data_IF_899318006693
#
_entry.id   IF_899318006693
#
_cell.length_a   1.000
_cell.length_b   1.000
_cell.length_c   1.000
_cell.angle_alpha   90.00
_cell.angle_beta   90.00
_cell.angle_gamma   90.00
#
_symmetry.space_group_name_H-M   'P 1'
#
loop_
_entity.id
_entity.type
_entity.pdbx_description
1 polymer ?
#
# COMPACT_ATOMS: atom_id res chain seq x y z
N UNK A 1 7.20 8.69 -35.33
CA UNK A 1 6.54 8.12 -34.14
C UNK A 1 5.35 7.97 -34.75
N UNK A 2 4.83 6.61 -34.98
CA UNK A 2 3.71 6.19 -35.36
C UNK A 2 2.65 6.31 -33.74
N UNK A 3 1.34 6.54 -33.53
CA UNK A 3 0.85 6.47 -32.57
C UNK A 3 1.10 5.44 -31.44
N UNK A 4 0.73 3.87 -32.10
CA UNK A 4 0.85 2.53 -31.05
C UNK A 4 2.63 2.92 -31.45
N UNK A 5 3.31 3.46 -31.56
CA UNK A 5 4.79 3.35 -31.09
C UNK A 5 5.13 4.41 -29.52
N UNK A 6 4.24 5.59 -29.69
CA UNK A 6 4.43 6.56 -28.35
C UNK A 6 3.90 5.97 -27.00
N UNK A 7 2.45 4.92 -27.76
CA UNK A 7 2.10 4.53 -26.40
C UNK A 7 2.63 3.01 -25.72
N UNK A 8 3.41 2.35 -27.11
CA UNK A 8 4.06 0.99 -26.31
C UNK A 8 5.46 1.39 -25.63
N UNK A 9 6.15 3.48 -26.24
CA UNK A 9 7.38 3.42 -25.43
C UNK A 9 6.94 3.74 -23.89
N UNK A 10 5.98 4.43 -23.91
CA UNK A 10 5.52 4.72 -22.33
C UNK A 10 5.01 3.38 -21.95
N UNK A 11 4.47 2.62 -22.45
CA UNK A 11 3.71 1.94 -21.58
C UNK A 11 4.95 0.33 -21.03
N UNK A 12 6.37 0.63 -21.98
CA UNK A 12 7.45 0.00 -21.61
C UNK A 12 8.46 0.58 -20.28
N UNK A 13 8.21 1.62 -20.48
CA UNK A 13 8.86 2.47 -19.28
C UNK A 13 8.08 2.15 -18.01
N UNK A 14 6.74 2.36 -18.20
CA UNK A 14 5.45 2.07 -16.85
C UNK A 14 6.06 0.50 -16.71
N UNK A 15 6.39 -0.10 -17.26
CA UNK A 15 6.35 -2.28 -17.25
C UNK A 15 7.82 -1.79 -16.28
N UNK A 16 9.22 -1.14 -17.09
CA UNK A 16 9.89 -0.86 -16.02
C UNK A 16 10.11 -0.73 -14.70
N UNK A 17 9.02 0.12 -14.20
CA UNK A 17 8.60 1.03 -12.97
C UNK A 17 8.46 -0.08 -12.01
N UNK A 18 8.01 -1.18 -12.21
CA UNK A 18 7.18 -2.35 -11.72
C UNK A 18 8.47 -3.15 -11.26
N UNK A 19 8.69 -3.54 -9.93
CA UNK A 19 9.56 -3.89 -9.07
C UNK A 19 9.74 -6.00 -9.46
N UNK A 20 8.19 -6.37 -10.13
CA UNK A 20 8.09 -7.63 -10.54
C UNK A 20 8.10 -7.53 -12.53
N UNK A 21 7.95 -6.36 -12.82
CA UNK A 21 7.47 -6.08 -14.07
C UNK A 21 6.38 -7.23 -14.70
N UNK A 22 5.24 -7.01 -13.84
CA UNK A 22 4.08 -7.34 -13.90
C UNK A 22 2.76 -6.66 -14.62
N UNK A 23 2.63 -6.40 -15.35
CA UNK A 23 1.74 -5.03 -16.13
C UNK A 23 0.39 -5.60 -16.10
N UNK A 24 0.00 -6.30 -14.40
CA UNK A 24 -1.54 -6.88 -14.42
C UNK A 24 -2.38 -5.49 -13.96
N UNK A 25 -1.84 -4.61 -13.66
CA UNK A 25 -2.46 -2.81 -13.24
C UNK A 25 -2.81 -2.37 -14.06
N UNK A 26 -1.90 -1.82 -15.21
CA UNK A 26 -2.34 -1.04 -16.26
C UNK A 26 -2.05 -2.34 -17.53
N UNK A 27 -2.71 -2.48 -18.29
CA UNK A 27 -2.92 -3.33 -19.35
C UNK A 27 -2.49 -2.13 -20.76
N UNK A 28 -2.04 -2.89 -21.51
CA UNK A 28 -1.36 -2.27 -22.83
C UNK A 28 -3.30 -1.29 -23.56
N UNK A 29 -3.60 -2.33 -23.89
CA UNK A 29 -5.65 -2.37 -24.27
C UNK A 29 -6.04 -1.60 -23.06
N UNK A 30 -5.50 -0.84 -21.80
CA UNK A 30 -6.96 -0.23 -21.17
C UNK A 30 -5.99 1.22 -21.36
N UNK A 31 -4.59 1.57 -21.57
CA UNK A 31 -3.43 2.61 -21.80
C UNK A 31 -4.18 2.69 -23.20
N UNK A 32 -4.31 1.92 -24.25
CA UNK A 32 -4.77 2.30 -25.65
C UNK A 32 -5.52 3.35 -25.35
N UNK A 33 -7.01 2.51 -24.96
CA UNK A 33 -8.01 2.95 -25.13
C UNK A 33 -8.72 4.27 -24.68
N UNK A 34 -7.53 4.48 -23.47
CA UNK A 34 -7.54 5.70 -22.79
C UNK A 34 -7.37 7.17 -23.37
N UNK A 35 -6.11 6.74 -24.44
CA UNK A 35 -5.29 7.76 -25.03
C UNK A 35 -6.20 7.73 -26.72
N UNK A 36 -6.58 9.33 -26.83
CA UNK A 36 -7.30 9.52 -27.62
C UNK A 36 -6.71 9.19 -29.77
N UNK A 37 -7.18 8.97 -30.62
CA UNK A 37 -6.86 8.39 -31.94
C UNK A 37 -6.01 9.32 -32.92
N UNK A 38 -6.61 10.76 -32.68
CA UNK A 38 -6.03 11.64 -33.15
C UNK A 38 -5.39 12.86 -32.65
N UNK A 39 -4.34 13.26 -32.65
CA UNK A 39 -3.60 14.11 -31.63
C UNK A 39 -2.49 15.31 -32.93
N UNK A 40 -2.82 16.83 -32.76
CA UNK A 40 -2.36 17.49 -33.52
C UNK A 40 -0.74 17.25 -33.52
N UNK A 41 -0.43 16.97 -32.52
CA UNK A 41 0.88 16.46 -32.90
C UNK A 41 1.81 15.44 -31.92
N UNK A 42 2.83 15.24 -32.32
CA UNK A 42 4.04 14.11 -31.64
C UNK A 42 3.84 14.55 -30.09
N UNK A 43 4.19 15.66 -30.16
CA UNK A 43 4.59 15.92 -28.58
C UNK A 43 3.24 16.09 -27.60
N UNK A 44 2.27 16.81 -28.30
CA UNK A 44 0.74 16.82 -27.28
C UNK A 44 0.29 14.86 -27.28
N UNK A 45 0.52 14.37 -28.24
CA UNK A 45 0.18 12.84 -28.25
C UNK A 45 1.15 12.20 -26.88
N UNK A 46 2.51 12.39 -26.92
CA UNK A 46 3.28 11.92 -25.51
C UNK A 46 2.74 12.50 -24.51
N UNK A 47 2.36 13.75 -24.57
CA UNK A 47 1.84 14.65 -23.37
C UNK A 47 0.59 13.86 -22.63
N UNK A 48 0.13 13.12 -23.89
CA UNK A 48 -1.39 12.77 -23.38
C UNK A 48 -1.59 10.92 -22.60
N UNK A 49 -0.64 10.65 -23.02
CA UNK A 49 0.05 9.31 -22.89
C UNK A 49 0.19 9.20 -21.53
N UNK A 50 1.20 10.09 -21.50
CA UNK A 50 1.68 10.33 -20.03
C UNK A 50 0.77 10.98 -19.35
N UNK A 51 -0.33 11.44 -19.57
CA UNK A 51 -1.63 12.25 -18.33
C UNK A 51 -2.58 11.34 -18.28
N UNK A 52 -2.88 10.03 -19.57
CA UNK A 52 -3.41 8.94 -19.24
C UNK A 52 -2.59 8.01 -18.44
N UNK A 53 -1.93 7.59 -18.36
CA UNK A 53 -0.96 6.57 -17.45
C UNK A 53 -0.89 7.10 -15.99
N UNK A 54 -1.07 8.34 -15.77
CA UNK A 54 -1.01 8.72 -13.97
C UNK A 54 -2.14 8.87 -13.96
N UNK A 55 -3.53 9.18 -14.65
CA UNK A 55 -4.91 9.11 -14.22
C UNK A 55 -5.40 7.87 -14.09
N UNK A 56 -4.70 6.58 -15.05
CA UNK A 56 -5.00 5.08 -14.73
C UNK A 56 -4.65 4.84 -13.61
N UNK A 57 -3.20 5.37 -13.52
CA UNK A 57 -2.37 4.88 -12.00
C UNK A 57 -2.95 5.57 -10.41
N UNK A 58 -3.35 6.88 -11.24
CA UNK A 58 -4.16 7.49 -9.43
C UNK A 58 -5.41 6.71 -9.34
N UNK A 59 -5.99 6.57 -10.41
CA UNK A 59 -7.15 5.80 -9.62
C UNK A 59 -6.81 4.22 -9.36
N UNK A 60 -5.84 3.36 -9.87
CA UNK A 60 -5.91 1.97 -9.32
C UNK A 60 -5.36 2.45 -7.48
N UNK A 61 -4.11 3.21 -7.61
CA UNK A 61 -4.01 3.65 -5.95
C UNK A 61 -4.48 4.29 -5.00
N UNK A 62 -5.68 5.04 -5.90
CA UNK A 62 -7.00 5.68 -4.64
C UNK A 62 -7.97 4.64 -4.43
N UNK A 63 -7.94 3.82 -4.74
CA UNK A 63 -8.53 2.27 -5.05
C UNK A 63 -7.94 1.48 -4.15
N UNK A 64 -6.48 0.80 -4.04
CA UNK A 64 -6.14 0.50 -2.95
C UNK A 64 -4.60 0.58 -3.19
N UNK A 65 -4.35 1.30 -2.10
CA UNK A 65 -3.03 2.16 -1.27
C UNK A 65 -1.56 0.99 -1.53
N UNK A 66 -2.42 -0.31 -1.50
CA UNK A 66 -1.00 -1.42 -1.08
C UNK A 66 -0.81 -1.89 -2.50
N UNK A 67 -1.47 -1.52 -3.28
CA UNK A 67 -0.76 -1.88 -4.93
C UNK A 67 1.07 -0.99 -4.83
N UNK A 68 1.26 -0.14 -4.09
CA UNK A 68 2.34 0.95 -3.84
C UNK A 68 3.93 -0.04 -3.95
N UNK A 69 3.57 -1.35 -3.55
CA UNK A 69 4.33 -1.83 -2.76
C UNK A 69 5.01 -3.00 -3.93
N UNK A 70 4.19 -2.83 -5.31
CA UNK A 70 4.65 -3.30 -6.47
C UNK A 70 5.67 -2.81 -7.16
N UNK A 71 5.49 -1.26 -6.90
CA UNK A 71 6.17 -0.34 -7.72
C UNK A 71 8.01 -0.15 -6.65
N UNK A 72 8.92 0.06 -8.01
CA UNK A 72 10.51 0.24 -7.27
C UNK A 72 10.50 1.59 -6.40
N UNK A 73 11.18 1.42 -5.38
CA UNK A 73 11.28 2.66 -4.85
C UNK A 73 11.72 4.26 -4.74
N UNK A 74 11.98 4.16 -6.33
CA UNK A 74 12.23 5.17 -7.25
C UNK A 74 12.67 4.90 -8.66
N UNK A 75 11.21 5.46 -9.11
CA UNK A 75 11.02 5.27 -10.85
C UNK A 75 11.79 6.35 -11.88
N UNK A 76 12.23 5.91 -13.00
CA UNK A 76 13.04 7.03 -13.59
C UNK A 76 12.07 8.19 -14.19
N UNK A 77 10.95 8.73 -13.69
CA UNK A 77 9.64 9.50 -14.15
C UNK A 77 9.49 10.42 -12.38
N UNK A 78 10.14 11.57 -12.50
CA UNK A 78 9.70 12.24 -11.49
C UNK A 78 8.56 12.59 -11.07
N UNK A 79 7.38 12.44 -12.12
CA UNK A 79 5.81 12.71 -11.71
C UNK A 79 5.29 11.55 -11.15
N UNK A 80 5.75 9.96 -11.81
CA UNK A 80 5.56 9.09 -10.81
C UNK A 80 5.79 8.98 -9.42
N UNK A 81 6.99 9.61 -9.24
CA UNK A 81 7.43 9.48 -7.79
C UNK A 81 6.77 10.21 -6.64
N UNK A 82 6.48 11.52 -7.56
CA UNK A 82 5.63 12.27 -6.46
C UNK A 82 4.01 11.75 -6.11
N UNK A 83 3.25 10.77 -7.32
CA UNK A 83 2.59 9.90 -7.55
C UNK A 83 2.35 9.04 -6.33
N UNK A 84 3.51 8.27 -6.52
CA UNK A 84 3.74 6.67 -5.33
C UNK A 84 3.80 7.40 -3.75
N UNK A 85 4.54 8.53 -3.66
CA UNK A 85 4.73 9.51 -2.42
C UNK A 85 3.65 9.41 -1.90
N UNK A 86 2.69 10.28 -2.53
CA UNK A 86 1.38 10.88 -2.60
C UNK A 86 0.46 9.45 -1.75
N UNK A 87 0.82 8.43 -2.15
CA UNK A 87 -0.30 6.90 -2.27
C UNK A 87 0.30 6.74 -1.12
N UNK A 88 1.55 6.52 -0.85
CA UNK A 88 2.23 5.67 0.36
C UNK A 88 2.14 6.37 1.57
N UNK A 89 2.39 7.91 1.31
CA UNK A 89 1.79 8.90 2.26
C UNK A 89 0.12 8.58 2.83
N UNK A 90 -0.60 7.85 2.00
CA UNK A 90 -1.83 7.77 2.11
C UNK A 90 -2.35 6.14 3.03
N UNK A 91 -1.07 5.43 2.46
CA UNK A 91 -1.11 4.19 3.07
C UNK A 91 -0.57 4.11 4.51
N UNK A 92 0.13 5.36 5.01
CA UNK A 92 0.75 5.08 6.07
C UNK A 92 -0.15 6.33 6.88
N UNK A 93 -0.97 7.06 6.91
CA UNK A 93 -2.12 7.58 7.27
C UNK A 93 -2.88 6.53 7.44
N UNK A 94 -3.10 5.75 7.45
CA UNK A 94 -4.32 4.81 7.43
C UNK A 94 -3.89 3.67 8.27
N UNK A 95 -2.59 3.43 8.31
CA UNK A 95 -1.74 2.52 9.55
C UNK A 95 -2.43 2.82 10.94
N UNK A 96 -2.52 1.87 11.65
CA UNK A 96 -3.04 2.39 12.95
C UNK A 96 -2.20 1.09 13.97
N UNK A 97 -1.98 1.98 15.37
CA UNK A 97 -1.18 1.09 16.25
C UNK A 97 -2.19 0.59 16.79
N UNK A 98 -2.37 -0.28 17.08
CA UNK A 98 -3.01 -1.30 18.49
C UNK A 98 -2.60 -1.20 19.71
N UNK A 99 -3.43 -0.77 20.70
CA UNK A 99 -2.95 -0.84 21.88
C UNK A 99 -3.68 -1.69 22.33
N UNK A 100 -3.11 -2.81 23.00
CA UNK A 100 -3.46 -4.02 23.31
C UNK A 100 -3.21 -4.33 25.16
N UNK A 101 -4.13 -4.80 25.81
CA UNK A 101 -3.81 -5.12 27.01
C UNK A 101 -3.40 -3.94 28.39
N UNK A 102 -4.10 -4.81 29.36
CA UNK A 102 -4.30 -3.74 30.78
C UNK A 102 -3.64 -2.37 31.28
N UNK A 103 -3.71 -2.15 32.21
CA UNK A 103 -2.01 -1.18 32.67
C UNK A 103 -1.15 -1.63 33.27
N UNK A 104 -1.22 -2.94 33.53
CA UNK A 104 0.31 -3.34 34.03
C UNK A 104 0.84 -4.29 33.11
N UNK A 105 0.47 -4.66 31.23
CA UNK A 105 0.90 -5.21 30.64
C UNK A 105 0.40 -4.76 29.30
N UNK A 106 0.96 -3.41 29.29
CA UNK A 106 0.18 -2.65 27.81
C UNK A 106 1.43 -3.22 26.76
N UNK A 107 0.85 -3.33 25.79
CA UNK A 107 1.42 -3.86 24.71
C UNK A 107 0.92 -3.00 23.18
N UNK A 108 1.92 -2.80 22.19
CA UNK A 108 1.50 -2.03 21.10
C UNK A 108 1.31 -2.84 19.80
N UNK A 109 0.27 -3.26 18.91
CA UNK A 109 0.76 -3.86 17.81
C UNK A 109 0.93 -3.08 16.89
N UNK A 110 2.16 -3.53 15.90
CA UNK A 110 2.33 -2.17 14.84
C UNK A 110 2.24 -3.18 13.50
N UNK A 111 1.13 -4.45 13.47
CA UNK A 111 1.21 -5.30 12.40
C UNK A 111 1.17 -4.76 11.13
N UNK A 112 -0.26 -3.48 11.24
CA UNK A 112 -0.30 -3.10 10.53
C UNK A 112 0.57 -1.96 9.60
N UNK A 113 1.16 -1.02 10.55
CA UNK A 113 2.10 -0.07 10.26
C UNK A 113 3.48 -1.06 9.27
N UNK A 114 3.96 -1.83 9.64
CA UNK A 114 4.99 -2.69 8.87
C UNK A 114 4.32 -3.56 7.84
N UNK A 115 2.97 -3.81 7.34
CA UNK A 115 2.77 -4.03 5.81
C UNK A 115 2.52 -2.65 5.08
N UNK A 116 2.45 -1.85 5.63
CA UNK A 116 3.09 0.13 4.41
C UNK A 116 4.31 -0.31 4.00
N UNK A 117 4.55 0.87 2.63
CA UNK A 117 5.71 0.51 2.23
C UNK A 117 6.78 1.33 3.01
N UNK A 118 6.48 2.47 3.42
CA UNK A 118 7.14 3.45 4.47
C UNK A 118 7.23 2.95 6.07
N UNK A 119 6.45 2.07 6.63
CA UNK A 119 6.45 1.76 7.78
C UNK A 119 7.47 0.37 8.25
N UNK A 120 7.70 -0.02 7.24
CA UNK A 120 8.68 -1.04 6.54
C UNK A 120 10.00 -0.32 6.93
N UNK A 121 10.18 0.87 6.59
CA UNK A 121 11.44 1.51 6.12
C UNK A 121 11.67 2.15 7.82
N UNK A 122 10.72 2.46 8.50
CA UNK A 122 10.69 3.30 9.82
C UNK A 122 10.88 2.28 11.02
N UNK A 123 10.49 1.09 10.82
CA UNK A 123 10.55 -0.25 11.62
C UNK A 123 12.18 -0.50 11.29
N UNK A 124 12.63 -0.39 10.40
CA UNK A 124 14.27 -0.65 10.05
C UNK A 124 15.25 0.23 10.85
N UNK A 125 14.52 1.79 10.27
CA UNK A 125 15.35 2.59 11.21
C UNK A 125 15.59 2.00 12.94
N UNK A 126 14.19 2.59 13.40
CA UNK A 126 14.42 1.89 14.46
C UNK A 126 14.74 0.69 15.18
N UNK A 127 15.28 -0.48 14.21
CA UNK A 127 15.75 -1.55 14.70
C UNK A 127 14.60 -2.56 14.87
N UNK A 128 13.74 -2.66 14.66
CA UNK A 128 12.25 -3.37 15.37
C UNK A 128 11.82 -4.20 14.13
N UNK A 129 12.04 -4.37 12.88
CA UNK A 129 11.53 -5.29 11.62
C UNK A 129 11.30 -6.37 11.74
N UNK A 130 11.50 -7.36 12.97
CA UNK A 130 10.81 -8.38 13.21
C UNK A 130 9.74 -8.61 14.46
N UNK A 131 9.24 -7.18 14.84
CA UNK A 131 8.49 -7.22 16.13
C UNK A 131 7.07 -7.01 15.24
N UNK A 132 6.18 -7.20 15.95
CA UNK A 132 5.01 -7.29 15.52
C UNK A 132 4.23 -6.67 16.72
N UNK A 133 4.41 -6.61 17.72
CA UNK A 133 4.07 -6.21 18.86
C UNK A 133 5.55 -5.38 19.88
N UNK A 134 4.99 -4.45 20.21
CA UNK A 134 5.89 -3.42 21.26
C UNK A 134 5.63 -3.25 21.97
N UNK A 135 6.57 -3.27 23.24
CA UNK A 135 6.57 -2.77 24.65
C UNK A 135 6.22 -0.86 24.79
N UNK A 136 6.03 -0.39 25.52
CA UNK A 136 6.42 1.22 26.02
C UNK A 136 7.56 1.43 25.46
N UNK A 137 8.88 1.05 25.59
CA UNK A 137 10.09 1.63 25.25
C UNK A 137 10.55 1.62 23.79
N UNK A 138 9.76 0.34 23.63
CA UNK A 138 10.07 -0.27 21.96
C UNK A 138 9.39 1.37 20.91
N UNK A 139 7.89 1.44 21.61
CA UNK A 139 7.01 2.13 21.09
C UNK A 139 7.64 3.63 21.05
N UNK A 140 8.76 4.13 21.77
CA UNK A 140 9.33 5.51 22.08
C UNK A 140 10.26 5.61 21.28
N UNK A 141 10.93 4.37 20.96
CA UNK A 141 12.06 4.68 20.01
C UNK A 141 11.47 4.42 17.90
N UNK A 142 10.45 4.08 18.10
CA UNK A 142 9.47 3.99 16.63
C UNK A 142 8.91 5.42 16.75
N UNK A 143 8.61 6.29 17.34
CA UNK A 143 7.59 7.65 17.72
C UNK A 143 9.40 8.75 17.54
N UNK A 144 10.34 8.31 18.25
CA UNK A 144 11.93 8.96 17.73
C UNK A 144 11.53 8.93 16.11
N UNK A 145 11.91 7.74 15.83
CA UNK A 145 11.95 7.37 14.13
C UNK A 145 10.67 8.55 13.72
N UNK A 146 9.39 8.25 13.75
CA UNK A 146 8.43 9.00 13.31
C UNK A 146 8.94 10.57 13.44
N UNK A 147 8.88 11.10 14.87
CA UNK A 147 9.42 12.74 14.94
C UNK A 147 10.37 13.03 14.05
N UNK A 148 11.63 12.69 13.84
CA UNK A 148 12.67 12.66 12.58
C UNK A 148 11.83 12.97 11.13
N UNK A 149 11.00 12.32 10.73
CA UNK A 149 10.01 12.56 9.30
C UNK A 149 9.05 13.88 9.79
N UNK A 150 8.84 13.88 10.80
CA UNK A 150 7.74 15.12 11.20
C UNK A 150 6.07 14.53 11.13
N UNK A 151 6.28 13.06 11.09
CA UNK A 151 5.27 12.48 10.99
C UNK A 151 4.69 11.51 12.31
N UNK A 152 3.11 12.02 12.74
CA UNK A 152 2.38 11.70 13.60
C UNK A 152 1.44 10.67 12.92
N UNK A 153 1.44 9.16 13.70
CA UNK A 153 0.61 7.89 12.97
C UNK A 153 -0.22 8.01 14.75
N UNK A 154 -1.74 7.65 13.93
CA UNK A 154 -2.79 7.50 14.33
C UNK A 154 -2.96 6.40 15.24
N UNK A 155 -2.91 6.70 16.85
CA UNK A 155 -3.43 5.16 17.98
C UNK A 155 -4.96 5.19 17.66
N UNK A 156 -4.61 3.53 18.04
CA UNK A 156 -6.39 3.31 18.16
C UNK A 156 -6.05 2.41 19.30
N UNK A 157 -7.35 2.38 19.91
CA UNK A 157 -7.43 1.31 21.07
C UNK A 157 -7.86 0.12 20.59
N UNK A 158 -7.80 -0.96 20.72
CA UNK A 158 -8.90 -2.31 20.91
C UNK A 158 -9.24 -2.13 22.22
N UNK A 159 -10.52 -2.32 22.01
CA UNK A 159 -11.81 -2.31 22.66
C UNK A 159 -11.71 -3.40 23.95
N UNK A 160 -11.84 -3.25 24.73
CA UNK A 160 -11.83 -4.15 26.17
C UNK A 160 -12.56 -5.53 25.92
N UNK A 161 -12.13 -6.70 26.74
CA UNK A 161 -13.46 -7.67 26.37
C UNK A 161 -14.65 -7.26 27.34
N UNK A 162 -14.49 -6.25 28.16
CA UNK A 162 -15.72 -5.70 29.02
C UNK A 162 -16.58 -4.67 28.08
N UNK A 163 -16.19 -4.02 27.07
CA UNK A 163 -16.67 -3.31 26.06
C UNK A 163 -17.18 -4.02 25.20
N UNK A 164 -16.57 -5.36 24.52
CA UNK A 164 -17.32 -5.81 24.25
C UNK A 164 -18.52 -6.64 24.14
N UNK A 165 -18.49 -7.20 25.59
CA UNK A 165 -19.40 -7.54 26.48
C UNK A 165 -20.81 -6.89 26.66
N UNK A 166 -20.56 -5.65 26.92
CA UNK A 166 -21.68 -4.54 26.65
C UNK A 166 -22.10 -3.87 25.79
N UNK A 167 -21.55 -4.03 24.68
CA UNK A 167 -21.80 -2.97 23.66
C UNK A 167 -22.22 -3.63 22.27
N UNK A 168 -23.59 -3.89 21.73
CA UNK A 168 -23.80 -4.93 20.36
C UNK A 168 -22.89 -4.56 19.38
N UNK A 169 -23.06 -3.18 19.27
CA UNK A 169 -22.04 -3.00 17.81
C UNK A 169 -20.72 -3.12 17.77
N UNK A 170 -20.41 -2.88 19.37
CA UNK A 170 -18.55 -3.71 19.39
C UNK A 170 -18.83 -5.21 19.01
N UNK A 171 -19.29 -6.11 19.77
CA UNK A 171 -19.30 -7.29 19.60
C UNK A 171 -19.60 -7.57 17.87
N UNK A 172 -20.38 -7.13 17.35
CA UNK A 172 -20.71 -7.38 15.46
C UNK A 172 -19.58 -7.13 15.07
N UNK A 173 -18.66 -5.96 15.30
CA UNK A 173 -17.23 -5.47 14.52
C UNK A 173 -16.17 -6.54 14.94
N UNK A 174 -15.90 -6.62 15.88
CA UNK A 174 -14.79 -7.57 16.71
C UNK A 174 -15.44 -9.19 15.84
N UNK A 175 -16.26 -9.71 15.58
CA UNK A 175 -17.07 -10.83 15.15
C UNK A 175 -16.61 -10.99 13.28
N UNK A 176 -17.03 -10.01 13.16
CA UNK A 176 -17.25 -9.40 11.59
C UNK A 176 -15.12 -9.59 11.39
N UNK A 177 -14.36 -8.56 11.98
CA UNK A 177 -12.97 -8.71 12.20
C UNK A 177 -12.43 -9.75 11.90
N UNK A 178 -13.00 -10.93 13.36
CA UNK A 178 -12.29 -12.00 13.23
C UNK A 178 -12.37 -12.83 12.27
N UNK A 179 -13.79 -13.24 11.45
CA UNK A 179 -14.12 -13.73 10.30
C UNK A 179 -13.00 -13.27 9.43
N UNK A 180 -13.02 -12.38 8.77
CA UNK A 180 -12.40 -11.63 7.88
C UNK A 180 -10.88 -12.21 8.01
N UNK A 181 -10.28 -12.03 9.64
CA UNK A 181 -9.03 -12.38 9.61
C UNK A 181 -8.77 -14.06 9.25
N UNK A 182 -9.72 -14.81 9.43
CA UNK A 182 -10.30 -16.36 9.32
C UNK A 182 -10.18 -16.74 8.12
N UNK A 183 -10.88 -16.10 6.92
CA UNK A 183 -11.04 -16.14 5.24
C UNK A 183 -9.63 -15.47 5.02
N UNK A 184 -8.62 -14.40 5.29
CA UNK A 184 -7.64 -14.43 4.69
C UNK A 184 -6.50 -15.44 4.95
N UNK A 185 -6.56 -16.05 6.28
CA UNK A 185 -5.91 -17.27 6.43
C UNK A 185 -6.12 -18.35 5.93
N UNK A 186 -7.34 -18.58 5.22
CA UNK A 186 -7.72 -19.73 4.32
C UNK A 186 -7.87 -19.81 2.80
N UNK A 187 -6.52 -18.95 2.27
CA UNK A 187 -6.24 -19.30 1.02
C UNK A 187 -5.93 -20.44 0.36
N UNK A 188 -6.41 -21.02 -0.75
CA UNK A 188 -6.54 -22.25 -0.48
C UNK A 188 -5.41 -22.79 -1.47
N UNK A 189 -4.58 -23.64 -0.53
CA UNK A 189 -3.32 -24.68 -1.14
C UNK A 189 -3.34 -25.20 -2.78
N UNK A 190 -2.86 -24.56 -3.57
CA UNK A 190 -2.09 -25.12 -4.71
C UNK A 190 -2.56 -26.80 -4.77
N UNK A 191 -3.31 -27.78 -5.60
CA UNK A 191 -2.95 -29.42 -5.49
C UNK A 191 -1.81 -29.38 -5.72
N UNK A 192 -1.00 -30.20 -5.42
CA UNK A 192 0.16 -30.91 -5.64
C UNK A 192 -0.14 -31.79 -7.10
N UNK A 193 0.71 -31.14 -8.56
CA UNK A 193 0.74 -31.92 -9.25
C UNK A 193 1.60 -32.96 -9.14
N UNK A 194 0.76 -34.23 -8.99
CA UNK A 194 1.50 -35.69 -9.24
C UNK A 194 2.98 -35.63 -9.99
N UNK A 195 3.89 -35.92 -9.99
CA UNK A 195 5.20 -35.98 -10.31
C UNK A 195 4.96 -37.57 -10.98
N UNK A 196 5.67 -37.62 -12.23
CA UNK A 196 5.61 -38.93 -13.20
C UNK A 196 6.60 -39.91 -12.68
#
# INVERSE_FOLDING_TARGET
MTRDQVVRKHFDIYVASLAERRPDLITYVELDKAVPETAASPEILDGQVQKALVLLLKQKLDADPAINQRFLQTTKVPLWNQLLAAARIKELARARIVKKGGRKQLRYDVADLAKTFFGKALLTEAGLVRQKVLDKDELAQLQAACAKVKLTLPETIEPTTTEIFFDEAIADQVSTAKAAKAAAVKKPSRPRKPTP
#
